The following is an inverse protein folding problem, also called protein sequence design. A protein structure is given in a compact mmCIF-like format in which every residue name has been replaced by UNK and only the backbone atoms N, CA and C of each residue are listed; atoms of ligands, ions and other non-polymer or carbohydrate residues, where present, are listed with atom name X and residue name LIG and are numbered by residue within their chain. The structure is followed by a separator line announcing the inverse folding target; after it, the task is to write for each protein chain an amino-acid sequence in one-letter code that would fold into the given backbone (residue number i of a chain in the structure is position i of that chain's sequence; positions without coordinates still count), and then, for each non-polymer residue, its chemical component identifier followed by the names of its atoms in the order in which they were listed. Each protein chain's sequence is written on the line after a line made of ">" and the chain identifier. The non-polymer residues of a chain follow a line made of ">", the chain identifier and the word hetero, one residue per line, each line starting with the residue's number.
data_IF_408941564388
#
_entry.id   IF_408941564388
#
_cell.length_a   1.000
_cell.length_b   1.000
_cell.length_c   1.000
_cell.angle_alpha   90.00
_cell.angle_beta   90.00
_cell.angle_gamma   90.00
#
_symmetry.space_group_name_H-M   'P 1'
#
loop_
_entity.id
_entity.type
_entity.pdbx_description
1 polymer ?
#
# COMPACT_ATOMS: atom_id res chain seq x y z
N UNK A 1 28.96 -0.80 -5.65
CA UNK A 1 27.75 -0.68 -5.38
C UNK A 1 26.93 0.56 -6.15
N UNK A 2 25.55 0.51 -6.59
CA UNK A 2 25.19 1.63 -7.11
C UNK A 2 25.16 2.36 -6.29
N UNK A 3 24.99 3.62 -6.70
CA UNK A 3 24.57 4.71 -5.34
C UNK A 3 23.04 4.74 -4.63
N UNK A 4 22.10 4.17 -5.60
CA UNK A 4 20.70 3.29 -5.16
C UNK A 4 20.62 2.42 -4.47
N UNK A 5 21.78 1.61 -3.82
CA UNK A 5 21.39 0.81 -3.44
C UNK A 5 22.15 0.63 -2.13
N UNK A 6 22.42 1.80 -1.43
CA UNK A 6 22.68 2.06 0.07
C UNK A 6 21.85 1.44 1.14
N UNK A 7 21.10 1.40 0.96
CA UNK A 7 20.09 1.20 2.20
C UNK A 7 19.47 -0.13 1.58
N UNK A 8 19.76 -1.01 0.66
CA UNK A 8 19.01 -2.23 0.67
C UNK A 8 20.37 -3.29 1.56
N UNK A 9 18.87 -3.99 2.16
CA UNK A 9 19.26 -5.26 3.10
C UNK A 9 20.04 -5.20 4.47
N UNK A 10 19.15 -3.82 4.76
CA UNK A 10 19.33 -3.23 5.98
C UNK A 10 18.97 -2.95 7.47
N UNK A 11 18.75 -2.63 8.59
CA UNK A 11 18.32 -2.37 9.17
C UNK A 11 18.10 -1.19 9.58
N UNK A 12 17.21 -0.45 9.00
CA UNK A 12 16.60 0.79 9.23
C UNK A 12 15.63 1.24 9.86
N UNK A 13 15.07 0.56 10.82
CA UNK A 13 14.14 1.00 12.01
C UNK A 13 14.33 1.93 12.62
N UNK A 14 15.64 2.65 13.19
CA UNK A 14 15.75 3.57 13.92
C UNK A 14 16.15 4.71 13.16
N UNK A 15 16.53 4.76 11.60
CA UNK A 15 16.90 5.78 10.86
C UNK A 15 15.81 6.88 10.81
N UNK A 16 16.37 8.17 10.85
CA UNK A 16 15.74 8.97 10.77
C UNK A 16 15.60 9.34 9.02
N UNK A 17 14.76 9.62 8.47
CA UNK A 17 15.13 10.16 6.97
C UNK A 17 14.53 11.81 6.71
N UNK A 18 14.34 12.36 7.57
CA UNK A 18 13.91 13.61 7.69
C UNK A 18 14.71 14.62 6.49
N UNK A 19 16.03 14.24 5.91
CA UNK A 19 16.55 14.85 5.06
C UNK A 19 16.97 14.07 3.97
N UNK A 20 16.62 12.94 4.27
CA UNK A 20 17.30 12.16 3.18
C UNK A 20 16.42 11.78 1.78
N UNK A 21 17.05 12.05 0.74
CA UNK A 21 16.12 12.16 -0.56
C UNK A 21 15.85 10.74 -1.04
N UNK A 22 14.57 9.74 -0.83
CA UNK A 22 14.22 8.32 -0.96
C UNK A 22 13.77 8.42 -2.42
N UNK A 23 13.73 9.38 -3.23
CA UNK A 23 13.11 9.64 -4.60
C UNK A 23 13.53 8.05 -5.81
N UNK A 24 13.34 7.43 -5.84
CA UNK A 24 13.62 6.11 -6.63
C UNK A 24 15.03 5.34 -6.29
N UNK A 25 15.30 5.61 -4.33
CA UNK A 25 16.06 4.52 -3.60
C UNK A 25 15.57 2.87 -3.96
N UNK A 26 16.57 2.07 -3.90
CA UNK A 26 16.37 0.69 -3.52
C UNK A 26 16.93 0.71 -2.21
N UNK A 27 15.60 0.16 -1.54
CA UNK A 27 15.36 -0.43 0.45
C UNK A 27 15.12 -1.68 0.28
N UNK A 28 15.33 -2.37 -0.91
CA UNK A 28 14.49 -3.73 -1.07
C UNK A 28 15.22 -5.05 0.08
N UNK A 29 14.52 -5.96 0.49
CA UNK A 29 14.75 -6.57 1.79
C UNK A 29 15.19 -6.02 3.07
N UNK A 30 14.75 -4.67 2.71
CA UNK A 30 15.53 -4.14 4.44
C UNK A 30 14.51 -3.64 5.27
N UNK A 31 15.12 -4.14 6.86
CA UNK A 31 13.57 -3.45 8.23
C UNK A 31 13.63 -2.11 8.41
N UNK A 32 12.45 -1.78 8.01
CA UNK A 32 11.40 -0.05 7.83
C UNK A 32 10.77 -0.36 9.15
N UNK A 33 10.60 -1.50 9.96
CA UNK A 33 9.68 -1.53 11.18
C UNK A 33 9.42 -0.46 11.79
N UNK A 34 8.04 0.43 11.89
CA UNK A 34 7.52 1.50 12.50
C UNK A 34 8.61 2.33 12.21
N UNK A 35 8.89 2.79 10.87
CA UNK A 35 9.53 3.75 10.59
C UNK A 35 8.63 4.87 10.01
N UNK A 36 8.72 5.75 10.38
CA UNK A 36 8.08 7.45 10.15
C UNK A 36 8.44 8.18 9.21
N UNK A 37 7.86 7.94 7.96
CA UNK A 37 7.63 8.13 6.76
C UNK A 37 6.47 8.88 6.31
N UNK A 38 5.64 9.87 6.73
CA UNK A 38 4.95 10.88 6.93
C UNK A 38 5.28 12.01 5.78
N UNK A 39 4.30 12.34 5.31
CA UNK A 39 4.59 13.26 3.84
C UNK A 39 5.54 13.31 3.49
N UNK A 40 6.07 12.17 3.13
CA UNK A 40 7.62 12.36 2.60
C UNK A 40 7.14 11.81 0.88
N UNK A 41 8.09 12.06 0.19
CA UNK A 41 8.27 12.00 -1.24
C UNK A 41 9.29 10.57 -1.62
N UNK A 42 8.81 9.24 -1.66
CA UNK A 42 9.25 8.37 -2.30
C UNK A 42 9.10 7.62 -3.25
N UNK A 43 8.31 8.07 -4.38
CA UNK A 43 8.18 7.78 -5.73
C UNK A 43 9.19 7.38 -6.20
N UNK A 44 8.66 5.81 -7.27
CA UNK A 44 9.46 5.15 -7.59
C UNK A 44 10.65 4.45 -6.73
N UNK A 45 10.21 4.45 -5.89
CA UNK A 45 11.48 3.67 -4.57
C UNK A 45 10.90 2.16 -4.83
N UNK A 46 12.43 1.04 -4.47
CA UNK A 46 12.02 -0.31 -4.44
C UNK A 46 12.01 -0.50 -3.12
N UNK A 47 10.81 -0.90 -2.23
CA UNK A 47 10.75 -1.13 -1.03
C UNK A 47 10.35 -2.98 -0.77
N UNK A 48 10.36 -3.61 -2.28
CA UNK A 48 10.19 -5.25 -2.52
C UNK A 48 10.47 -5.98 -1.28
N UNK A 49 9.71 -6.75 -0.36
CA UNK A 49 10.15 -7.74 0.73
C UNK A 49 10.95 -7.45 1.73
N UNK A 50 10.61 -5.73 1.68
CA UNK A 50 10.73 -5.12 3.32
C UNK A 50 9.52 -5.44 4.31
N UNK A 51 9.91 -5.33 5.53
CA UNK A 51 9.32 -4.92 6.46
C UNK A 51 9.04 -3.86 7.18
N UNK A 52 8.11 -3.36 7.10
CA UNK A 52 6.89 -1.88 6.99
C UNK A 52 6.08 -1.84 7.94
N UNK A 53 6.18 -3.10 8.49
CA UNK A 53 5.14 -3.35 9.94
C UNK A 53 4.96 -2.63 11.07
N UNK A 54 3.46 -1.76 11.01
CA UNK A 54 3.65 -0.65 11.71
C UNK A 54 4.19 0.48 11.59
N UNK A 55 4.94 0.67 10.33
CA UNK A 55 5.03 2.35 9.56
C UNK A 55 4.18 3.30 9.80
N UNK A 56 4.52 4.79 9.64
CA UNK A 56 4.00 5.30 9.49
C UNK A 56 3.67 5.91 8.23
N UNK A 57 3.42 5.39 7.11
CA UNK A 57 3.26 6.47 5.77
C UNK A 57 2.09 7.27 5.50
N UNK A 58 1.14 7.97 6.40
CA UNK A 58 0.31 8.83 5.79
C UNK A 58 0.81 9.93 5.13
N UNK A 59 -0.43 10.28 4.04
CA UNK A 59 0.06 11.25 3.67
C UNK A 59 1.44 11.09 2.26
N UNK A 60 1.98 10.00 2.40
CA UNK A 60 2.70 9.52 1.39
C UNK A 60 2.80 10.02 0.30
N UNK A 61 3.88 10.47 -0.88
CA UNK A 61 4.07 9.84 -2.26
C UNK A 61 4.48 8.83 -2.61
N UNK A 62 3.82 8.05 -3.48
CA UNK A 62 4.28 6.53 -3.16
C UNK A 62 3.64 6.05 -5.21
N UNK A 63 3.92 6.87 -5.37
CA UNK A 63 3.78 6.72 -7.33
C UNK A 63 4.60 5.75 -7.91
N UNK A 64 4.11 4.60 -8.15
CA UNK A 64 5.72 3.67 -9.07
C UNK A 64 6.23 3.01 -8.07
N UNK A 65 5.95 3.00 -7.04
CA UNK A 65 6.66 2.23 -5.83
C UNK A 65 6.30 0.82 -6.05
N UNK A 66 6.91 0.29 -5.27
CA UNK A 66 7.52 -1.53 -5.96
C UNK A 66 7.50 -1.51 -4.39
N UNK A 67 6.65 -2.40 -4.29
CA UNK A 67 6.00 -3.20 -2.41
C UNK A 67 6.23 -4.65 -2.81
N UNK A 68 6.38 -5.45 -3.85
CA UNK A 68 6.18 -6.83 -3.78
C UNK A 68 6.47 -7.69 -2.85
N UNK A 69 5.64 -8.26 -2.42
CA UNK A 69 5.86 -9.16 -0.86
C UNK A 69 6.32 -8.32 0.14
N UNK A 70 6.22 -7.34 -0.11
CA UNK A 70 6.46 -6.74 1.85
C UNK A 70 5.61 -6.66 2.77
N UNK A 71 6.05 -6.84 3.82
CA UNK A 71 5.08 -7.17 5.28
C UNK A 71 4.61 -5.49 5.94
N UNK A 72 3.60 -5.08 5.29
CA UNK A 72 2.96 -3.91 6.07
C UNK A 72 1.66 -3.59 6.83
N UNK A 73 1.88 -5.22 7.32
CA UNK A 73 0.54 -5.59 8.50
C UNK A 73 1.09 -4.60 9.24
N UNK A 74 -0.63 -3.38 9.52
CA UNK A 74 -0.77 -2.11 10.91
C UNK A 74 -0.20 -0.82 10.46
N UNK A 75 0.60 -0.91 9.03
CA UNK A 75 1.11 -0.08 8.34
C UNK A 75 -0.48 1.42 8.25
N UNK A 76 0.20 2.40 8.44
CA UNK A 76 -0.43 3.74 8.68
C UNK A 76 -0.49 4.29 7.18
N UNK A 77 -1.14 4.05 5.92
CA UNK A 77 -1.28 4.66 4.95
C UNK A 77 -2.47 5.41 4.53
N UNK A 78 -3.03 6.04 5.27
CA UNK A 78 -3.99 6.92 5.64
C UNK A 78 -3.92 8.25 4.52
N UNK A 79 -4.73 8.82 3.42
CA UNK A 79 -4.03 9.82 2.34
C UNK A 79 -2.77 9.30 1.48
N UNK A 80 -2.54 8.29 2.41
CA UNK A 80 -1.17 8.38 0.87
C UNK A 80 -1.39 8.26 -0.34
N UNK A 81 -0.71 8.50 -1.42
CA UNK A 81 -0.93 8.27 -2.94
C UNK A 81 0.03 7.29 -3.63
N UNK A 82 -0.46 6.09 -3.90
CA UNK A 82 -0.15 4.64 -4.14
C UNK A 82 -0.75 4.84 -5.89
N UNK A 83 -0.39 5.58 -6.32
CA UNK A 83 -1.24 5.55 -8.02
C UNK A 83 -0.27 4.51 -8.72
N UNK A 84 -0.66 3.64 -9.51
CA UNK A 84 0.35 2.61 -10.59
C UNK A 84 1.18 2.41 -9.82
N UNK A 85 1.06 2.06 -8.28
CA UNK A 85 2.09 1.08 -7.20
C UNK A 85 1.82 -0.65 -7.48
N UNK A 86 2.76 -1.08 -7.04
CA UNK A 86 3.16 -3.02 -7.59
C UNK A 86 3.32 -3.37 -5.91
N UNK A 87 1.82 -3.94 -5.40
CA UNK A 87 1.48 -4.41 -4.36
C UNK A 87 0.92 -5.62 -3.88
N UNK A 88 1.94 -6.28 -5.70
CA UNK A 88 1.54 -8.19 -5.64
C UNK A 88 1.93 -8.76 -4.51
N UNK A 89 0.85 -9.62 -4.00
CA UNK A 89 1.11 -10.48 -2.72
C UNK A 89 1.84 -9.59 -1.26
N UNK A 90 1.25 -8.68 -1.04
CA UNK A 90 1.97 -7.48 0.17
C UNK A 90 0.77 -8.00 1.26
N UNK A 91 1.19 -7.98 2.83
CA UNK A 91 0.77 -8.24 3.59
C UNK A 91 -0.09 -6.89 4.08
N UNK A 92 -1.02 -6.43 3.95
CA UNK A 92 -2.16 -6.01 4.76
C UNK A 92 -2.79 -5.41 6.02
N UNK A 93 -2.57 -6.41 6.35
CA UNK A 93 -3.86 -6.90 7.51
C UNK A 93 -3.56 -6.08 8.43
N UNK A 94 -4.85 -5.26 8.89
CA UNK A 94 -4.80 -4.39 9.92
C UNK A 94 -4.27 -2.88 9.47
N UNK A 95 -4.24 -2.39 8.01
CA UNK A 95 -3.40 -1.49 7.70
C UNK A 95 -4.27 -0.65 8.01
N UNK A 96 -4.30 0.76 8.00
CA UNK A 96 -5.39 1.37 7.48
C UNK A 96 -4.87 2.67 6.53
N UNK A 97 -5.65 2.32 5.75
CA UNK A 97 -5.69 2.69 3.78
C UNK A 97 -6.67 3.75 3.79
N UNK A 98 -7.14 4.54 4.76
CA UNK A 98 -8.19 5.78 4.77
C UNK A 98 -8.00 6.22 4.04
N UNK A 99 -9.19 6.74 2.85
CA UNK A 99 -8.71 8.16 1.96
C UNK A 99 -7.56 8.19 1.30
N UNK A 100 -6.80 7.08 0.98
CA UNK A 100 -5.96 6.76 -0.03
C UNK A 100 -6.02 6.17 -1.25
N UNK A 101 -5.32 6.99 -2.81
CA UNK A 101 -5.47 6.91 -3.93
C UNK A 101 -4.28 5.85 -3.95
N UNK A 102 -5.15 4.68 -4.62
CA UNK A 102 -5.01 3.18 -5.35
C UNK A 102 -5.43 2.84 -6.37
N UNK A 103 -5.40 4.24 -7.31
CA UNK A 103 -6.06 4.24 -8.69
C UNK A 103 -4.98 3.42 -9.62
N UNK A 104 -4.95 2.29 -10.27
CA UNK A 104 -4.50 1.21 -10.89
C UNK A 104 -3.28 0.41 -10.87
N UNK A 105 -3.32 0.41 -8.93
CA UNK A 105 -2.78 -0.59 -8.20
C UNK A 105 -2.35 -2.23 -8.69
N UNK A 106 -1.62 -2.48 -8.58
CA UNK A 106 -1.93 -3.94 -8.49
C UNK A 106 -1.58 -4.25 -6.90
N UNK A 107 -3.04 -5.00 -6.74
CA UNK A 107 -2.95 -5.80 -5.46
C UNK A 107 -3.17 -7.22 -5.29
N UNK A 108 -2.91 -7.89 -6.38
CA UNK A 108 -3.37 -9.37 -6.34
C UNK A 108 -2.26 -10.48 -5.68
N UNK A 109 -3.07 -11.11 -4.88
CA UNK A 109 -3.11 -12.29 -4.41
C UNK A 109 -2.38 -11.00 -2.89
N UNK A 110 -2.67 -9.96 -2.69
CA UNK A 110 -2.49 -9.31 -1.23
C UNK A 110 -3.60 -9.63 -0.17
N UNK A 111 -3.13 -9.67 0.99
CA UNK A 111 -3.98 -9.79 2.29
C UNK A 111 -4.33 -8.71 3.04
N UNK A 112 -5.68 -8.08 2.55
CA UNK A 112 -6.45 -6.55 3.51
C UNK A 112 -7.20 -6.97 4.31
N UNK A 113 -6.84 -8.34 5.30
CA UNK A 113 -7.65 -8.46 6.25
C UNK A 113 -7.95 -7.68 7.27
N UNK A 114 -8.94 -7.07 7.84
CA UNK A 114 -9.43 -6.18 8.84
C UNK A 114 -8.66 -4.84 8.47
N UNK A 115 -8.39 -4.33 7.33
CA UNK A 115 -7.97 -3.12 6.83
C UNK A 115 -9.23 -2.25 7.00
N UNK A 116 -9.01 -1.33 6.86
CA UNK A 116 -9.59 0.22 6.83
C UNK A 116 -9.03 0.55 5.42
N UNK A 117 -10.17 0.49 4.26
CA UNK A 117 -10.21 1.05 2.90
C UNK A 117 -11.71 2.04 2.46
N UNK A 118 -11.74 2.70 3.88
CA UNK A 118 -13.29 3.71 3.60
C UNK A 118 -12.10 5.00 3.35
N UNK A 119 -13.27 5.03 2.26
CA UNK A 119 -13.13 6.63 1.42
C UNK A 119 -11.74 6.65 0.21
N UNK A 120 -11.50 5.41 0.33
CA UNK A 120 -10.33 5.27 -0.63
C UNK A 120 -10.74 5.09 -2.15
N UNK A 121 -9.78 5.88 -2.96
CA UNK A 121 -9.80 5.63 -4.47
C UNK A 121 -9.22 4.40 -4.89
N UNK A 122 -10.48 3.08 -5.32
CA UNK A 122 -10.12 1.81 -5.77
C UNK A 122 -9.98 1.83 -7.60
N UNK A 123 -10.50 2.69 -8.53
CA UNK A 123 -10.50 2.71 -9.68
C UNK A 123 -9.59 2.37 -10.52
N UNK A 124 -9.83 1.30 -11.23
CA UNK A 124 -8.61 0.45 -12.23
C UNK A 124 -8.02 -0.45 -11.32
N UNK A 125 -7.71 -0.79 -9.91
CA UNK A 125 -7.59 -1.26 -9.33
C UNK A 125 -7.63 -2.92 -9.33
N UNK A 126 -6.07 -3.84 -9.10
CA UNK A 126 -6.57 -5.21 -9.29
C UNK A 126 -6.44 -5.53 -7.85
N UNK A 127 -7.90 -6.75 -8.06
CA UNK A 127 -7.78 -7.75 -6.95
C UNK A 127 -7.12 -8.90 -7.02
N UNK A 128 -7.35 -9.22 -8.12
CA UNK A 128 -7.25 -10.90 -8.45
C UNK A 128 -6.45 -11.43 -7.25
N UNK A 129 -7.27 -12.68 -6.22
CA UNK A 129 -6.59 -13.12 -5.52
C UNK A 129 -6.84 -12.62 -3.74
N UNK A 130 -6.88 -11.21 -3.63
CA UNK A 130 -6.82 -10.29 -2.90
C UNK A 130 -7.77 -11.26 -1.73
N UNK A 131 -7.20 -11.21 -0.37
CA UNK A 131 -8.06 -11.33 0.92
C UNK A 131 -8.61 -10.30 1.60
N UNK A 132 -9.95 -10.33 1.67
CA UNK A 132 -10.75 -9.27 2.28
C UNK A 132 -11.63 -9.29 3.52
N UNK A 133 -11.16 -10.41 4.87
CA UNK A 133 -11.35 -11.10 5.44
C UNK A 133 -12.05 -9.73 6.36
N UNK A 134 -13.49 -9.22 7.26
CA UNK A 134 -13.83 -7.75 7.82
C UNK A 134 -12.88 -6.80 7.08
N UNK A 135 -12.68 -6.56 6.03
CA UNK A 135 -12.47 -4.88 5.30
C UNK A 135 -13.46 -4.39 5.36
N UNK A 136 -13.21 -2.50 5.55
CA UNK A 136 -14.29 -1.57 5.73
C UNK A 136 -13.65 -1.25 4.36
N UNK A 137 -15.09 -0.89 3.66
CA UNK A 137 -15.15 -0.80 2.30
C UNK A 137 -16.04 1.18 2.21
N UNK A 138 -16.37 1.51 3.34
CA UNK A 138 -17.44 2.24 3.84
C UNK A 138 -16.82 3.59 2.78
N UNK A 139 -17.89 4.53 1.62
CA UNK A 139 -17.21 5.18 1.06
C UNK A 139 -16.22 5.19 -0.14
N UNK A 140 -15.59 3.88 -0.16
CA UNK A 140 -14.61 3.49 -1.08
C UNK A 140 -15.27 3.84 -2.60
N UNK A 141 -14.57 4.26 -3.31
CA UNK A 141 -14.63 4.83 -4.44
C UNK A 141 -14.30 3.61 -5.76
N UNK A 142 -15.36 3.15 -6.66
CA UNK A 142 -14.83 2.11 -7.91
C UNK A 142 -15.21 2.20 -9.22
N UNK A 143 -14.84 1.43 -9.83
CA UNK A 143 -15.63 1.23 -11.14
C UNK A 143 -16.02 -0.37 -11.71
N UNK A 144 -16.58 -0.21 -13.01
CA UNK A 144 -16.56 -1.94 -13.39
C UNK A 144 -15.40 -2.80 -13.49
N UNK A 145 -14.47 -2.17 -13.54
CA UNK A 145 -12.67 -2.80 -14.25
C UNK A 145 -12.63 -3.91 -12.33
N UNK A 146 -12.64 -2.27 -11.48
CA UNK A 146 -12.34 -2.71 -10.09
C UNK A 146 -13.35 -4.24 -9.71
N UNK A 147 -14.69 -4.17 -9.71
CA UNK A 147 -15.36 -4.99 -9.65
C UNK A 147 -15.34 -6.69 -10.04
N UNK A 148 -14.80 -6.28 -11.14
CA UNK A 148 -14.75 -7.43 -11.60
C UNK A 148 -13.31 -8.41 -11.28
N UNK A 149 -12.53 -7.82 -10.58
CA UNK A 149 -11.45 -8.38 -9.72
C UNK A 149 -11.59 -8.35 -8.58
N UNK A 150 -12.21 -8.35 -7.90
CA UNK A 150 -12.82 -8.14 -6.67
C UNK A 150 -13.73 -9.97 -6.52
N UNK A 151 -13.35 -10.63 -5.67
CA UNK A 151 -14.57 -11.99 -5.22
C UNK A 151 -15.30 -11.52 -4.24
N UNK A 152 -16.62 -12.81 -4.24
CA UNK A 152 -17.54 -12.68 -3.14
C UNK A 152 -16.72 -12.86 -2.09
N UNK A 153 -17.25 -12.66 -0.53
CA UNK A 153 -18.10 -11.89 0.05
C UNK A 153 -17.90 -10.19 -0.38
N UNK A 154 -16.38 -10.21 -0.38
CA UNK A 154 -16.06 -8.65 -0.92
C UNK A 154 -16.77 -7.91 -1.26
N UNK A 155 -17.51 -8.32 -3.00
CA UNK A 155 -17.65 -7.35 -4.15
C UNK A 155 -19.44 -7.45 -3.73
N UNK A 156 -19.77 -7.74 -2.75
CA UNK A 156 -21.41 -7.64 -2.25
C UNK A 156 -21.31 -6.28 -1.34
N UNK A 157 -20.28 -6.27 -0.65
CA UNK A 157 -20.11 -5.17 0.75
C UNK A 157 -19.49 -3.86 0.19
N UNK A 158 -18.09 -4.06 -1.27
CA UNK A 158 -17.92 -2.83 -2.37
C UNK A 158 -19.59 -2.70 -2.33
N UNK A 159 -20.17 -3.02 -3.24
CA UNK A 159 -21.46 -3.11 -3.82
C UNK A 159 -22.93 -2.16 -3.36
N UNK A 160 -22.45 -2.69 -1.69
CA UNK A 160 -23.37 -2.37 -0.41
C UNK A 160 -23.25 -0.17 -0.32
N UNK A 161 -21.52 -0.95 0.08
CA UNK A 161 -21.16 0.93 1.07
C UNK A 161 -20.43 1.37 0.14
N UNK A 162 -20.11 1.49 -0.65
CA UNK A 162 -18.40 1.68 -1.67
C UNK A 162 -19.67 2.46 -2.71
N UNK A 163 -19.22 3.50 -3.44
CA UNK A 163 -19.97 4.38 -4.69
C UNK A 163 -19.14 3.98 -5.91
N UNK A 164 -20.02 3.57 -6.62
CA UNK A 164 -19.44 3.50 -8.37
C UNK A 164 -19.12 4.63 -9.30
N UNK A 165 -18.11 4.43 -9.75
CA UNK A 165 -18.16 6.09 -10.32
C UNK A 165 -18.26 5.27 -12.43
#
# INVERSE_FOLDING_TARGET
>A
MKPSDVFRKRNLSNVNFDYEDLIGRNMSDSNLRGVNLKNRDIHNADLSCTDLSGADLSGTILFYVKLRGADMHDVNLSNAKLWDAELYGVDLRGADVNGADLFYTDLRNADLSNANLSGVNLRHANFDGTIFDSTDFTGANYDLHTLDTISEPAKSILKKYGNLW
#
